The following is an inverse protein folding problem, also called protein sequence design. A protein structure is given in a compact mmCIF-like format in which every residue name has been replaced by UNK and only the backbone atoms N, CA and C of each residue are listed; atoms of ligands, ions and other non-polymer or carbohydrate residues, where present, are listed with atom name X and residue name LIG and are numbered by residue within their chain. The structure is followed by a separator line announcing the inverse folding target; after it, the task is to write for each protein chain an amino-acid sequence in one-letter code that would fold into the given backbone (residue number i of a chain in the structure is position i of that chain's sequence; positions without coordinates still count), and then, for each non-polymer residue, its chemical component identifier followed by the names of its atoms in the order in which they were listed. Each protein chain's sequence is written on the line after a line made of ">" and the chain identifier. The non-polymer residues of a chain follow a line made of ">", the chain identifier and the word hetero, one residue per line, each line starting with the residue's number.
data_IF_686723411840
#
_entry.id   IF_686723411840
#
_cell.length_a   1.000
_cell.length_b   1.000
_cell.length_c   1.000
_cell.angle_alpha   90.00
_cell.angle_beta   90.00
_cell.angle_gamma   90.00
#
_symmetry.space_group_name_H-M   'P 1'
#
loop_
_entity.id
_entity.type
_entity.pdbx_description
1 polymer ?
#
# COMPACT_ATOMS: atom_id res chain seq x y z
N UNK A 1 14.60 36.75 39.18
CA UNK A 1 14.64 35.52 38.71
C UNK A 1 14.66 34.92 37.52
N UNK A 2 16.18 34.41 37.01
CA UNK A 2 17.07 34.06 36.15
C UNK A 2 16.17 32.54 35.31
N UNK A 3 16.15 32.91 33.44
CA UNK A 3 15.30 31.69 32.96
C UNK A 3 16.70 30.72 32.77
N UNK A 4 16.64 29.53 32.73
CA UNK A 4 17.44 28.66 32.56
C UNK A 4 16.99 27.70 31.21
N UNK A 5 17.17 27.60 29.87
CA UNK A 5 17.25 27.38 28.58
C UNK A 5 18.70 26.56 28.64
N UNK A 6 18.28 25.36 28.79
CA UNK A 6 19.47 24.23 28.15
C UNK A 6 19.23 24.43 26.71
N UNK A 7 20.67 24.54 26.03
CA UNK A 7 20.88 23.96 24.70
C UNK A 7 21.64 22.97 24.88
N UNK A 8 21.33 21.91 24.02
CA UNK A 8 21.73 20.36 23.48
C UNK A 8 22.54 20.62 22.34
N UNK A 9 23.74 21.27 22.63
CA UNK A 9 24.33 20.90 21.64
C UNK A 9 25.65 19.86 21.73
N UNK A 10 25.42 18.44 21.42
CA UNK A 10 26.29 16.98 21.27
C UNK A 10 27.40 17.33 20.13
N UNK A 11 28.39 16.81 20.61
CA UNK A 11 29.48 17.05 19.52
C UNK A 11 29.27 15.52 18.39
N UNK A 12 30.05 15.36 17.45
CA UNK A 12 30.20 14.40 16.60
C UNK A 12 31.05 13.47 16.96
N UNK A 13 30.58 12.72 17.66
CA UNK A 13 31.36 11.36 17.81
C UNK A 13 31.89 10.82 15.78
N UNK A 14 33.49 11.16 16.78
CA UNK A 14 34.12 10.36 15.27
C UNK A 14 34.18 8.59 15.41
N UNK A 15 33.40 7.63 14.94
CA UNK A 15 33.41 6.35 15.09
C UNK A 15 34.15 5.67 14.21
N UNK A 16 35.42 5.21 15.08
CA UNK A 16 36.63 4.37 14.40
C UNK A 16 35.99 3.34 14.77
N UNK A 17 36.21 2.20 13.26
CA UNK A 17 35.44 0.76 13.06
C UNK A 17 36.64 -0.40 13.91
N UNK A 18 35.96 -1.26 14.51
CA UNK A 18 36.73 -2.06 15.18
C UNK A 18 35.97 -3.29 15.05
N UNK A 19 36.68 -4.24 14.68
CA UNK A 19 35.78 -5.80 14.46
C UNK A 19 35.47 -6.49 15.63
N UNK A 20 33.95 -6.57 16.11
CA UNK A 20 33.45 -7.29 17.34
C UNK A 20 32.72 -8.55 16.83
N UNK A 21 33.39 -9.71 16.24
CA UNK A 21 32.18 -10.68 16.21
C UNK A 21 31.62 -11.45 17.53
N UNK A 22 30.19 -11.05 18.10
CA UNK A 22 29.56 -11.36 19.27
C UNK A 22 29.31 -13.03 19.01
N UNK A 23 29.22 -13.70 19.94
CA UNK A 23 29.43 -15.24 20.09
C UNK A 23 28.16 -15.72 21.00
N UNK A 24 26.93 -14.69 21.12
CA UNK A 24 25.99 -15.00 21.65
C UNK A 24 24.76 -14.95 21.19
N UNK A 25 24.53 -14.65 19.81
CA UNK A 25 23.55 -14.77 19.08
C UNK A 25 22.55 -15.99 18.82
N UNK A 26 21.58 -15.79 18.91
CA UNK A 26 20.55 -17.69 18.68
C UNK A 26 20.75 -17.49 17.63
N UNK A 27 20.70 -18.84 17.58
CA UNK A 27 21.11 -19.83 16.24
C UNK A 27 20.12 -19.03 14.91
N UNK A 28 20.07 -18.01 14.01
CA UNK A 28 19.45 -17.63 12.96
C UNK A 28 18.80 -19.23 11.92
N UNK A 29 17.35 -19.28 12.31
CA UNK A 29 16.83 -20.15 11.30
C UNK A 29 16.86 -19.66 10.27
N UNK A 30 17.25 -21.26 9.98
CA UNK A 30 17.62 -21.82 8.14
C UNK A 30 16.59 -21.06 7.25
N UNK A 31 18.07 -21.02 5.95
CA UNK A 31 17.32 -20.40 4.74
C UNK A 31 16.10 -20.96 4.23
N UNK A 32 15.06 -20.33 4.59
CA UNK A 32 13.93 -21.15 3.70
C UNK A 32 14.03 -21.75 2.60
N UNK A 33 14.30 -22.78 2.00
CA UNK A 33 14.62 -23.54 0.90
C UNK A 33 13.07 -23.34 0.06
N UNK A 34 13.73 -22.21 -1.43
CA UNK A 34 12.73 -22.61 -2.38
C UNK A 34 12.19 -23.77 -2.65
N UNK A 35 10.64 -23.83 -2.47
CA UNK A 35 9.22 -24.41 -2.64
C UNK A 35 9.42 -24.47 -4.16
N UNK A 36 9.85 -25.64 -4.91
CA UNK A 36 9.72 -25.82 -6.29
C UNK A 36 8.41 -26.40 -6.06
N UNK A 37 7.29 -25.39 -6.55
CA UNK A 37 5.75 -25.93 -7.38
C UNK A 37 5.44 -26.34 -8.58
N UNK A 38 6.06 -27.57 -8.72
CA UNK A 38 5.45 -28.24 -9.79
C UNK A 38 5.28 -29.67 -9.46
N UNK A 39 4.14 -30.04 -10.26
CA UNK A 39 3.52 -30.99 -10.41
C UNK A 39 3.23 -32.25 -10.01
N UNK A 40 1.76 -33.00 -9.03
CA UNK A 40 1.41 -33.98 -8.87
C UNK A 40 0.23 -34.22 -9.11
N UNK A 41 -0.64 -33.75 -10.05
CA UNK A 41 -2.08 -34.71 -10.10
C UNK A 41 -1.79 -35.67 -11.22
N UNK A 42 -1.53 -37.08 -10.66
CA UNK A 42 -2.17 -38.24 -11.45
C UNK A 42 -1.82 -39.41 -10.41
N UNK A 43 -3.05 -39.91 -9.58
CA UNK A 43 -3.01 -40.67 -9.55
C UNK A 43 -3.85 -41.55 -9.87
N UNK A 44 -3.48 -42.73 -11.13
CA UNK A 44 -4.28 -43.81 -11.35
C UNK A 44 -3.43 -45.11 -11.08
N UNK A 45 -4.34 -45.93 -10.68
CA UNK A 45 -4.57 -47.29 -10.29
C UNK A 45 -3.45 -48.38 -11.31
N UNK A 46 -2.88 -49.90 -10.92
CA UNK A 46 -1.80 -50.22 -11.61
C UNK A 46 -2.69 -51.29 -12.47
N UNK A 47 -2.20 -51.50 -13.79
CA UNK A 47 -1.81 -52.60 -14.74
C UNK A 47 -0.77 -52.81 -15.60
N UNK A 48 -0.43 -53.88 -14.71
CA UNK A 48 1.21 -54.59 -15.24
C UNK A 48 1.17 -54.86 -16.98
N UNK A 49 2.20 -54.21 -17.25
CA UNK A 49 2.96 -55.02 -18.55
C UNK A 49 4.45 -54.81 -18.21
N UNK A 50 5.74 -55.57 -18.17
CA UNK A 50 6.65 -55.40 -18.01
C UNK A 50 7.28 -55.45 -19.56
N UNK A 51 8.23 -54.06 -19.71
CA UNK A 51 8.41 -53.95 -21.18
C UNK A 51 9.81 -52.80 -20.73
N UNK A 52 10.96 -53.38 -21.07
CA UNK A 52 12.06 -52.63 -21.73
C UNK A 52 12.13 -51.38 -21.22
N UNK A 53 13.33 -50.72 -20.33
CA UNK A 53 13.89 -49.16 -20.33
C UNK A 53 14.92 -49.18 -22.04
N UNK A 54 14.73 -47.99 -22.10
CA UNK A 54 16.16 -47.51 -23.69
C UNK A 54 16.91 -46.82 -22.73
N UNK A 55 17.64 -46.51 -22.69
CA UNK A 55 19.06 -45.48 -21.94
C UNK A 55 18.97 -44.32 -22.93
N UNK A 56 18.32 -43.35 -22.00
CA UNK A 56 18.96 -41.95 -22.85
C UNK A 56 20.24 -41.32 -21.93
N UNK A 57 21.04 -41.79 -23.92
CA UNK A 57 22.17 -40.92 -23.55
C UNK A 57 22.08 -39.49 -24.68
N UNK A 58 22.56 -38.61 -23.09
CA UNK A 58 22.44 -36.88 -24.04
C UNK A 58 23.57 -36.85 -24.82
N UNK A 59 24.08 -37.27 -26.08
CA UNK A 59 25.32 -36.76 -26.85
C UNK A 59 25.09 -34.68 -27.13
N UNK A 60 25.88 -34.46 -26.67
CA UNK A 60 25.91 -32.60 -26.87
C UNK A 60 26.93 -32.56 -28.16
N UNK A 61 25.82 -32.28 -28.93
CA UNK A 61 26.33 -32.06 -30.59
C UNK A 61 25.86 -30.35 -30.90
N UNK A 62 26.73 -30.51 -30.88
CA UNK A 62 27.08 -28.31 -31.17
C UNK A 62 26.95 -28.56 -32.89
N UNK A 63 25.26 -28.15 -33.25
CA UNK A 63 25.41 -27.73 -34.97
C UNK A 63 25.06 -26.06 -34.82
N UNK A 64 25.88 -25.88 -35.78
CA UNK A 64 25.36 -24.38 -36.25
C UNK A 64 24.20 -23.81 -36.71
N UNK A 65 23.41 -23.60 -36.29
CA UNK A 65 22.02 -22.92 -36.55
C UNK A 65 22.53 -21.38 -36.98
N UNK A 66 22.60 -21.35 -38.50
CA UNK A 66 22.68 -20.38 -38.89
C UNK A 66 21.45 -19.32 -38.79
N UNK A 67 21.49 -18.27 -38.67
CA UNK A 67 20.62 -17.43 -37.79
C UNK A 67 19.78 -16.59 -39.17
N UNK A 68 19.25 -17.28 -40.17
CA UNK A 68 18.06 -16.24 -40.90
C UNK A 68 17.56 -14.62 -40.65
N UNK A 69 18.06 -14.08 -40.29
CA UNK A 69 17.55 -12.56 -39.87
C UNK A 69 16.45 -12.39 -40.80
N UNK A 70 15.18 -13.02 -40.20
CA UNK A 70 13.92 -12.05 -40.35
C UNK A 70 13.87 -10.97 -39.97
N UNK A 71 12.97 -9.92 -40.91
CA UNK A 71 13.41 -8.31 -40.45
C UNK A 71 12.39 -8.33 -39.48
N UNK A 72 13.16 -7.24 -38.34
CA UNK A 72 12.70 -6.98 -37.34
C UNK A 72 11.24 -5.86 -37.63
N UNK A 73 10.49 -6.41 -37.00
CA UNK A 73 9.30 -5.77 -37.15
C UNK A 73 9.52 -4.06 -36.25
N UNK A 74 9.36 -3.33 -37.23
CA UNK A 74 9.64 -2.14 -36.37
C UNK A 74 8.73 -1.70 -34.98
N UNK A 75 9.26 -1.04 -34.10
CA UNK A 75 9.09 -0.42 -32.96
C UNK A 75 7.88 0.30 -32.71
N UNK A 76 6.64 -0.27 -33.29
CA UNK A 76 5.45 0.19 -32.97
C UNK A 76 5.31 0.52 -31.62
N UNK A 77 5.84 -0.49 -30.29
CA UNK A 77 5.46 -0.84 -29.28
C UNK A 77 5.38 0.24 -28.12
N UNK A 78 6.25 1.59 -28.37
CA UNK A 78 6.91 2.56 -27.40
C UNK A 78 6.47 3.98 -27.46
N UNK A 79 4.85 4.21 -27.82
CA UNK A 79 3.88 5.07 -27.34
C UNK A 79 2.62 4.80 -26.29
N UNK A 80 3.04 4.50 -25.20
CA UNK A 80 2.40 4.49 -24.52
C UNK A 80 2.11 5.91 -23.95
N UNK A 81 0.49 6.01 -24.37
CA UNK A 81 -0.06 7.44 -24.31
C UNK A 81 -0.02 8.21 -23.16
N UNK A 82 0.88 9.13 -23.06
CA UNK A 82 1.37 9.83 -22.09
C UNK A 82 -0.10 10.15 -21.25
N UNK A 83 -0.85 10.43 -22.15
CA UNK A 83 -2.31 11.07 -21.68
C UNK A 83 -2.83 9.95 -20.36
N UNK A 84 -3.02 8.99 -20.85
CA UNK A 84 -3.09 7.97 -20.10
C UNK A 84 -2.55 7.69 -18.87
N UNK A 85 -1.26 8.12 -18.70
CA UNK A 85 -0.59 8.25 -17.37
C UNK A 85 -1.25 9.60 -16.51
N UNK A 86 -1.14 10.79 -17.33
CA UNK A 86 -1.91 11.97 -16.78
C UNK A 86 -3.04 11.74 -16.17
N UNK A 87 -3.96 10.95 -16.82
CA UNK A 87 -5.15 11.03 -16.72
C UNK A 87 -5.41 9.97 -14.76
N UNK A 88 -4.28 9.15 -15.21
CA UNK A 88 -3.75 8.46 -13.53
C UNK A 88 -3.51 9.37 -12.34
N UNK A 89 -2.44 10.18 -12.90
CA UNK A 89 -2.36 11.39 -11.90
C UNK A 89 -3.31 12.14 -11.68
N UNK A 90 -3.93 12.74 -12.51
CA UNK A 90 -5.23 13.73 -12.54
C UNK A 90 -6.39 13.08 -11.07
N UNK A 91 -6.51 11.63 -12.06
CA UNK A 91 -7.76 10.87 -10.74
C UNK A 91 -6.33 11.00 -9.41
N UNK A 92 -5.76 10.67 -8.85
CA UNK A 92 -4.86 10.60 -7.51
C UNK A 92 -4.84 11.98 -7.08
N UNK A 93 -4.53 13.14 -7.74
CA UNK A 93 -4.38 14.40 -7.42
C UNK A 93 -6.06 14.54 -6.58
N UNK A 94 -6.88 14.06 -7.48
CA UNK A 94 -8.51 14.58 -7.22
C UNK A 94 -8.87 13.99 -5.89
N UNK A 95 -8.28 12.64 -5.64
CA UNK A 95 -8.52 12.32 -4.50
C UNK A 95 -8.02 12.63 -3.09
N UNK A 96 -6.63 12.86 -3.08
CA UNK A 96 -5.37 13.94 -2.57
C UNK A 96 -5.05 15.64 -2.94
N UNK A 97 -6.03 16.48 -2.69
CA UNK A 97 -6.07 17.58 -3.52
C UNK A 97 -5.13 18.51 -3.53
N UNK A 98 -4.03 18.17 -2.21
CA UNK A 98 -2.73 19.03 -1.77
C UNK A 98 -1.60 18.16 -2.44
N UNK A 99 -1.43 17.28 -3.21
CA UNK A 99 -0.49 15.84 -3.41
C UNK A 99 -0.98 16.28 -4.65
N UNK A 100 0.47 16.64 -5.75
CA UNK A 100 0.88 16.71 -6.95
C UNK A 100 1.21 15.23 -7.45
N UNK A 101 0.77 13.82 -8.01
CA UNK A 101 1.27 12.51 -8.46
C UNK A 101 2.50 12.42 -9.82
N UNK A 102 3.67 12.65 -9.89
CA UNK A 102 4.14 12.41 -10.96
C UNK A 102 3.28 11.50 -11.82
N UNK A 103 3.17 11.99 -13.14
CA UNK A 103 2.12 10.48 -14.21
C UNK A 103 2.50 8.87 -14.14
N UNK A 104 4.14 9.09 -14.04
CA UNK A 104 4.99 7.59 -13.94
C UNK A 104 4.65 7.18 -12.76
N UNK A 105 4.84 7.67 -11.57
CA UNK A 105 4.42 6.89 -10.72
C UNK A 105 3.10 6.70 -10.15
N UNK A 106 2.07 7.58 -10.85
CA UNK A 106 0.51 7.09 -10.54
C UNK A 106 0.54 5.57 -11.50
N UNK A 107 0.97 5.81 -12.73
CA UNK A 107 0.79 4.93 -13.48
C UNK A 107 1.48 3.45 -12.73
N UNK A 108 2.43 3.23 -11.65
CA UNK A 108 2.71 2.53 -11.19
C UNK A 108 1.91 1.86 -10.31
N UNK A 109 1.74 2.83 -9.74
CA UNK A 109 0.62 2.76 -8.25
C UNK A 109 -0.65 1.81 -8.55
N UNK A 110 -1.31 2.37 -10.01
CA UNK A 110 -2.73 2.02 -10.15
C UNK A 110 -2.03 0.70 -11.65
N UNK A 111 -1.33 0.40 -11.89
CA UNK A 111 -1.09 -0.67 -12.63
C UNK A 111 -1.22 -2.16 -11.32
N UNK A 112 -1.91 -3.08 -11.45
CA UNK A 112 -1.37 -4.39 -10.87
C UNK A 112 -0.85 -5.21 -12.04
N UNK A 113 -0.01 -5.94 -11.26
CA UNK A 113 0.52 -6.89 -12.02
C UNK A 113 0.41 -8.11 -12.56
N UNK A 114 -1.14 -8.05 -12.79
CA UNK A 114 -1.69 -9.09 -13.86
C UNK A 114 -1.91 -8.57 -15.45
N UNK A 115 -2.21 -7.19 -15.25
CA UNK A 115 -2.46 -5.97 -16.48
C UNK A 115 -0.87 -6.20 -17.23
N UNK A 116 -1.35 -6.22 -18.70
CA UNK A 116 -0.46 -6.86 -20.03
C UNK A 116 0.70 -5.60 -19.70
N UNK A 117 0.04 -4.34 -19.16
CA UNK A 117 1.25 -3.67 -19.58
C UNK A 117 2.17 -3.17 -17.73
N UNK A 118 2.04 -4.33 -17.22
CA UNK A 118 2.92 -4.74 -15.87
C UNK A 118 4.48 -4.71 -15.94
N UNK A 119 4.43 -5.09 -17.46
CA UNK A 119 5.70 -4.92 -17.63
C UNK A 119 6.91 -3.66 -17.80
N UNK A 120 6.06 -2.69 -17.56
CA UNK A 120 6.73 -0.89 -17.60
C UNK A 120 6.54 -0.67 -16.05
N UNK A 121 6.09 -1.47 -15.21
CA UNK A 121 6.25 -1.01 -13.75
C UNK A 121 4.98 -1.44 -13.48
N UNK A 122 4.49 -1.98 -11.90
CA UNK A 122 3.49 -2.08 -11.21
C UNK A 122 3.44 -1.93 -9.73
N UNK A 123 2.50 -2.20 -9.12
CA UNK A 123 2.24 -1.75 -7.69
C UNK A 123 2.74 -2.36 -6.54
N UNK A 124 3.72 -3.71 -7.09
CA UNK A 124 4.12 -4.94 -6.09
C UNK A 124 5.09 -4.31 -5.27
N UNK A 125 6.03 -3.31 -5.60
CA UNK A 125 7.09 -2.75 -5.10
C UNK A 125 6.43 -1.74 -3.56
N UNK A 126 5.79 -0.88 -4.60
CA UNK A 126 4.52 0.42 -3.69
C UNK A 126 3.63 -0.44 -2.42
N UNK A 127 3.02 -1.96 -3.24
CA UNK A 127 2.71 -2.62 -2.32
C UNK A 127 2.91 -3.17 -0.63
N UNK A 128 4.23 -3.69 -1.33
CA UNK A 128 5.38 -3.97 0.11
C UNK A 128 5.39 -2.80 0.89
N UNK A 129 5.87 -1.86 0.46
CA UNK A 129 6.29 -0.43 1.16
C UNK A 129 4.71 -0.14 2.56
N UNK A 130 3.85 0.11 1.61
CA UNK A 130 2.80 0.60 1.98
C UNK A 130 1.77 -0.03 2.79
N UNK A 131 2.33 -1.25 2.62
CA UNK A 131 1.89 -2.39 3.91
C UNK A 131 2.71 -2.56 5.02
N UNK A 132 3.96 -2.14 5.13
CA UNK A 132 4.46 -2.14 6.25
C UNK A 132 4.32 -0.26 7.26
N UNK A 133 4.04 0.76 6.25
CA UNK A 133 3.49 1.54 6.70
C UNK A 133 2.30 2.22 7.15
N UNK A 134 1.27 1.14 6.69
CA UNK A 134 -0.15 1.20 7.13
C UNK A 134 0.05 -0.01 8.46
N UNK A 135 0.50 -0.68 8.56
CA UNK A 135 0.82 -1.59 9.78
C UNK A 135 1.59 -0.57 10.97
N UNK A 136 2.98 -0.01 10.47
CA UNK A 136 3.47 0.68 11.50
C UNK A 136 2.31 2.16 12.26
N UNK A 137 1.89 2.51 11.06
CA UNK A 137 1.08 3.81 12.33
C UNK A 137 -0.43 3.39 12.87
N UNK A 138 -0.63 2.32 12.45
CA UNK A 138 -1.81 1.31 13.38
C UNK A 138 -1.54 1.05 14.44
N UNK A 139 -0.03 0.19 14.38
CA UNK A 139 0.38 -0.18 15.83
C UNK A 139 0.53 1.19 16.43
N UNK A 140 1.08 2.06 16.03
CA UNK A 140 1.36 3.19 16.86
C UNK A 140 0.05 4.16 17.39
N UNK A 141 -0.70 3.73 16.86
CA UNK A 141 -2.45 4.33 17.16
C UNK A 141 -2.75 3.45 18.21
N UNK A 142 -2.76 2.02 18.25
CA UNK A 142 -3.14 1.05 19.08
C UNK A 142 -2.81 1.21 20.73
N UNK A 143 -0.69 1.62 20.48
CA UNK A 143 -0.04 1.66 21.36
C UNK A 143 -0.27 2.82 22.38
N UNK A 144 -0.60 4.33 21.39
CA UNK A 144 -1.10 5.34 22.21
C UNK A 144 -2.81 5.59 22.94
N UNK A 145 -3.70 5.02 22.56
CA UNK A 145 -4.69 4.67 23.19
C UNK A 145 -4.60 3.59 23.98
N UNK A 146 -4.00 2.66 24.12
CA UNK A 146 -4.22 1.66 25.32
C UNK A 146 -3.78 1.53 26.43
N UNK A 147 -3.15 2.60 26.63
CA UNK A 147 -2.18 3.09 28.14
C UNK A 147 -3.11 2.41 29.30
N UNK A 148 -4.37 2.49 29.14
CA UNK A 148 -5.53 2.10 30.31
C UNK A 148 -5.84 0.43 30.65
N UNK A 149 -5.50 -0.42 29.08
CA UNK A 149 -6.19 -2.05 29.37
C UNK A 149 -5.40 -2.40 28.76
N UNK A 150 -4.35 -3.99 29.21
CA UNK A 150 -3.72 -4.32 28.77
C UNK A 150 -4.42 -5.64 28.64
N UNK A 151 -5.74 -5.91 28.14
CA UNK A 151 -6.37 -7.44 27.51
C UNK A 151 -6.26 -7.24 26.21
N UNK A 152 -6.13 -6.44 25.19
CA UNK A 152 -6.04 -6.70 23.98
C UNK A 152 -4.35 -7.05 22.66
N UNK A 153 -4.71 -8.30 22.28
CA UNK A 153 -3.86 -8.83 21.07
C UNK A 153 -3.75 -7.59 19.71
N UNK A 154 -2.93 -6.66 20.09
CA UNK A 154 -3.00 -5.86 18.51
C UNK A 154 -2.22 -6.27 17.28
N UNK A 155 -1.78 -8.00 17.48
CA UNK A 155 -1.53 -8.16 16.07
C UNK A 155 -2.51 -8.88 15.57
N UNK A 156 -3.42 -9.43 16.59
CA UNK A 156 -4.96 -10.13 15.33
C UNK A 156 -5.63 -8.70 15.14
N UNK A 157 -5.86 -7.66 15.76
CA UNK A 157 -6.21 -6.65 15.62
C UNK A 157 -6.02 -6.03 14.15
N UNK A 158 -4.67 -6.14 14.06
CA UNK A 158 -3.70 -5.18 13.03
C UNK A 158 -4.14 -6.38 11.63
N UNK A 159 -3.94 -7.51 11.94
CA UNK A 159 -3.78 -8.43 11.04
C UNK A 159 -5.45 -8.70 10.34
N UNK A 160 -6.26 -8.04 11.18
CA UNK A 160 -7.72 -8.21 10.64
C UNK A 160 -8.15 -6.85 9.77
N UNK A 161 -7.65 -5.76 10.80
CA UNK A 161 -8.45 -4.41 10.62
C UNK A 161 -7.49 -3.90 8.93
N UNK A 162 -6.23 -4.39 9.30
CA UNK A 162 -5.74 -4.16 7.94
C UNK A 162 -5.70 -5.29 6.61
N UNK A 163 -6.67 -6.39 6.88
CA UNK A 163 -6.69 -7.67 5.60
C UNK A 163 -7.16 -6.80 4.50
N UNK A 164 -5.96 -7.05 3.50
CA UNK A 164 -6.07 -6.52 1.97
C UNK A 164 -7.51 -6.40 1.70
N UNK A 165 -8.50 -7.74 1.73
CA UNK A 165 -9.62 -7.79 1.15
C UNK A 165 -10.73 -6.71 2.22
N UNK A 166 -10.48 -6.49 3.44
CA UNK A 166 -10.98 -5.00 3.67
C UNK A 166 -10.99 -3.72 3.40
N UNK A 167 -9.49 -3.28 2.89
CA UNK A 167 -8.95 -2.17 2.78
C UNK A 167 -9.46 -1.94 1.36
N UNK A 168 -9.18 -3.23 0.19
CA UNK A 168 -9.95 -3.47 -1.19
C UNK A 168 -11.71 -2.96 -0.76
N UNK A 169 -12.31 -3.28 0.01
CA UNK A 169 -13.70 -3.60 -0.14
C UNK A 169 -14.40 -1.97 0.87
N UNK A 170 -13.93 -1.26 2.07
CA UNK A 170 -13.87 -0.68 2.29
C UNK A 170 -13.03 0.99 2.21
N UNK A 171 -12.00 1.40 1.69
CA UNK A 171 -11.18 1.48 0.92
C UNK A 171 -11.59 2.07 -0.49
N UNK A 172 -10.92 1.84 -0.86
CA UNK A 172 -10.57 1.74 -2.42
C UNK A 172 -11.85 2.25 -3.47
N UNK A 173 -13.45 1.60 -2.43
CA UNK A 173 -14.11 3.01 -3.11
C UNK A 173 -14.44 4.23 -3.07
N UNK A 174 -14.28 4.36 -2.18
CA UNK A 174 -13.89 5.97 -1.27
C UNK A 174 -12.88 6.66 -2.51
N UNK A 175 -11.95 5.90 -2.63
CA UNK A 175 -11.06 6.50 -3.51
C UNK A 175 -11.22 6.07 -5.07
N UNK A 176 -12.26 5.17 -5.41
CA UNK A 176 -13.33 5.04 -6.80
C UNK A 176 -11.89 4.19 -7.80
N UNK A 177 -11.32 3.68 -6.97
CA UNK A 177 -10.16 2.28 -7.58
C UNK A 177 -10.56 1.48 -8.31
N UNK A 178 -11.49 1.18 -8.28
CA UNK A 178 -12.30 0.10 -8.83
C UNK A 178 -12.43 0.26 -10.81
N UNK A 179 -12.42 1.37 -11.15
CA UNK A 179 -12.59 2.28 -12.18
C UNK A 179 -11.23 2.49 -13.16
N UNK A 180 -10.47 2.56 -12.42
CA UNK A 180 -9.21 3.38 -12.30
C UNK A 180 -7.75 2.44 -12.79
N UNK A 181 -7.91 2.01 -12.01
CA UNK A 181 -7.18 0.38 -11.91
C UNK A 181 -7.03 -0.42 -13.10
N UNK A 182 -5.47 -0.71 -13.53
CA UNK A 182 -5.21 -1.22 -14.39
C UNK A 182 -4.98 -2.49 -14.21
N UNK A 183 -5.95 -3.96 -14.36
CA UNK A 183 -6.01 -5.11 -13.55
C UNK A 183 -6.47 -6.04 -14.52
N UNK A 184 -6.05 -7.41 -14.85
CA UNK A 184 -6.79 -8.40 -15.70
C UNK A 184 -7.27 -9.67 -14.68
N UNK A 185 -8.35 -9.61 -14.78
CA UNK A 185 -9.03 -11.03 -13.91
C UNK A 185 -8.75 -12.24 -14.14
N UNK A 186 -8.64 -12.90 -13.21
CA UNK A 186 -8.02 -14.58 -12.98
C UNK A 186 -9.05 -15.54 -13.81
N UNK A 187 -10.55 -15.05 -13.73
CA UNK A 187 -10.99 -15.72 -14.35
C UNK A 187 -11.79 -14.94 -16.06
N UNK A 188 -11.22 -15.64 -17.34
CA UNK A 188 -11.91 -15.73 -18.24
C UNK A 188 -13.46 -14.59 -18.42
N UNK A 189 -13.49 -13.24 -19.12
CA UNK A 189 -14.39 -12.74 -19.59
C UNK A 189 -15.68 -13.46 -20.35
N UNK A 190 -15.04 -14.77 -20.89
CA UNK A 190 -16.62 -16.18 -21.03
C UNK A 190 -17.27 -16.41 -19.95
N UNK A 191 -16.28 -16.91 -18.84
CA UNK A 191 -16.89 -17.15 -17.62
C UNK A 191 -17.87 -16.42 -16.72
N UNK A 192 -17.11 -15.29 -16.81
CA UNK A 192 -17.92 -13.91 -16.23
C UNK A 192 -19.01 -13.46 -16.89
N UNK A 193 -19.20 -13.60 -17.86
CA UNK A 193 -20.14 -13.20 -18.97
C UNK A 193 -21.37 -14.89 -18.84
N UNK A 194 -20.83 -15.52 -18.82
CA UNK A 194 -21.95 -16.95 -18.77
C UNK A 194 -22.45 -16.87 -17.38
N UNK A 195 -21.38 -16.97 -15.84
CA UNK A 195 -22.40 -16.61 -15.05
C UNK A 195 -23.28 -15.31 -14.71
N UNK A 196 -23.11 -14.23 -15.57
CA UNK A 196 -24.03 -13.33 -15.83
C UNK A 196 -24.95 -13.27 -16.35
N UNK A 197 -25.06 -13.87 -17.57
CA UNK A 197 -26.37 -14.03 -18.16
C UNK A 197 -27.24 -15.36 -17.72
N UNK A 198 -26.94 -16.06 -16.84
CA UNK A 198 -27.37 -17.28 -16.20
C UNK A 198 -28.12 -16.51 -15.22
N UNK A 199 -28.02 -15.23 -14.67
CA UNK A 199 -28.64 -14.31 -13.68
C UNK A 199 -30.07 -13.64 -14.24
N UNK A 200 -29.37 -12.90 -15.30
CA UNK A 200 -29.72 -11.30 -15.95
C UNK A 200 -30.00 -11.69 -17.40
N UNK A 201 -31.14 -11.95 -17.83
CA UNK A 201 -31.95 -11.70 -19.05
C UNK A 201 -31.30 -10.39 -19.81
N UNK A 202 -30.38 -10.85 -20.66
CA UNK A 202 -29.72 -9.83 -21.79
C UNK A 202 -29.95 -8.15 -21.19
N UNK A 203 -28.33 -8.29 -21.02
CA UNK A 203 -27.92 -6.85 -19.95
C UNK A 203 -26.76 -6.24 -20.62
N UNK A 204 -26.80 -5.00 -21.50
CA UNK A 204 -25.58 -4.45 -22.05
C UNK A 204 -24.45 -4.62 -21.00
N UNK A 205 -23.34 -4.06 -21.53
CA UNK A 205 -22.06 -3.83 -21.14
C UNK A 205 -21.66 -2.56 -20.10
N UNK A 206 -22.55 -1.50 -20.16
CA UNK A 206 -22.59 -0.74 -19.08
C UNK A 206 -23.09 -0.95 -18.05
N UNK A 207 -24.20 -1.83 -17.95
CA UNK A 207 -24.91 -2.89 -16.65
C UNK A 207 -23.81 -3.53 -16.10
N UNK A 208 -23.11 -4.31 -16.98
CA UNK A 208 -21.93 -5.37 -16.33
C UNK A 208 -21.82 -4.75 -14.78
N UNK A 209 -21.21 -3.45 -14.72
CA UNK A 209 -20.63 -2.83 -14.18
C UNK A 209 -21.43 -2.64 -13.12
N UNK A 210 -22.96 -2.08 -13.05
CA UNK A 210 -24.01 -2.22 -12.11
C UNK A 210 -24.59 -3.41 -11.84
N UNK A 211 -24.32 -4.31 -12.12
CA UNK A 211 -24.71 -5.98 -11.80
C UNK A 211 -23.65 -6.32 -10.79
N UNK A 212 -22.16 -6.41 -11.22
CA UNK A 212 -21.16 -6.16 -10.40
C UNK A 212 -20.97 -5.94 -9.19
N UNK A 213 -21.43 -4.28 -8.98
CA UNK A 213 -22.03 -3.23 -7.84
C UNK A 213 -23.22 -4.25 -6.93
N UNK A 214 -23.91 -4.77 -7.98
CA UNK A 214 -24.76 -5.21 -6.68
C UNK A 214 -24.66 -6.36 -6.04
N UNK A 215 -23.91 -7.21 -6.79
CA UNK A 215 -23.44 -8.99 -6.21
C UNK A 215 -22.28 -8.76 -5.68
N UNK A 216 -21.71 -8.16 -4.40
CA UNK A 216 -20.74 -8.08 -4.05
C UNK A 216 -19.86 -9.76 -4.09
N UNK A 217 -20.91 -10.59 -3.96
CA UNK A 217 -20.24 -12.43 -3.71
C UNK A 217 -19.28 -12.52 -5.27
N UNK A 218 -19.62 -12.18 -6.56
CA UNK A 218 -19.00 -12.05 -7.57
C UNK A 218 -17.62 -11.52 -7.56
N UNK A 219 -17.84 -9.88 -7.37
CA UNK A 219 -16.32 -9.20 -6.96
C UNK A 219 -15.24 -9.46 -6.22
N UNK A 220 -16.08 -10.72 -5.14
CA UNK A 220 -14.96 -11.45 -4.17
C UNK A 220 -14.63 -12.90 -5.40
N UNK A 221 -15.67 -13.19 -6.06
CA UNK A 221 -14.96 -14.37 -6.64
C UNK A 221 -13.56 -14.29 -7.88
N UNK A 222 -13.69 -12.91 -8.66
CA UNK A 222 -12.96 -12.13 -9.29
C UNK A 222 -11.63 -12.00 -8.65
N UNK A 223 -11.35 -11.74 -7.20
CA UNK A 223 -10.00 -11.31 -6.98
C UNK A 223 -10.40 -9.71 -7.01
N UNK A 224 -11.29 -9.10 -7.09
CA UNK A 224 -11.34 -7.46 -7.23
C UNK A 224 -11.12 -7.00 -6.01
N UNK A 225 -11.38 -7.10 -4.93
CA UNK A 225 -11.42 -6.73 -3.38
C UNK A 225 -9.55 -6.87 -3.33
N UNK A 226 -9.24 -8.59 -3.61
CA UNK A 226 -7.89 -8.27 -3.16
C UNK A 226 -6.89 -7.30 -4.38
N UNK A 227 -7.46 -7.13 -5.11
CA UNK A 227 -6.53 -6.54 -6.10
C UNK A 227 -6.85 -5.06 -5.78
N UNK A 228 -7.57 -4.16 -5.71
CA UNK A 228 -7.98 -3.11 -5.32
C UNK A 228 -7.18 -2.84 -3.87
N UNK A 229 -7.17 -3.62 -3.28
CA UNK A 229 -6.63 -3.64 -1.13
C UNK A 229 -5.37 -3.65 -2.01
N UNK A 230 -4.77 -4.04 -2.65
CA UNK A 230 -3.15 -4.29 -3.05
C UNK A 230 -2.71 -2.80 -3.37
N UNK A 231 -3.79 -2.27 -4.73
CA UNK A 231 -3.58 -0.59 -4.38
C UNK A 231 -3.82 0.13 -3.73
N UNK A 232 -4.69 -0.21 -2.71
CA UNK A 232 -4.76 0.94 -1.74
C UNK A 232 -3.81 1.18 -0.66
N UNK A 233 -2.26 -0.21 -0.39
CA UNK A 233 -1.22 -0.53 -0.03
C UNK A 233 -0.76 0.12 -0.77
N UNK A 234 -0.55 0.13 -2.34
CA UNK A 234 0.68 0.92 -2.92
C UNK A 234 0.70 2.56 -3.16
N UNK A 235 -0.18 2.82 -2.80
CA UNK A 235 -0.83 4.05 -3.06
C UNK A 235 -0.35 4.71 -1.65
N UNK A 236 -0.96 4.39 -0.44
CA UNK A 236 -0.11 4.41 0.74
C UNK A 236 1.37 4.15 0.48
N UNK A 237 2.15 2.98 0.29
CA UNK A 237 3.60 3.04 -0.37
C UNK A 237 4.51 4.68 -1.22
N UNK A 238 3.61 4.64 -2.14
CA UNK A 238 4.04 5.80 -2.88
C UNK A 238 3.98 7.09 -2.45
N UNK A 239 2.72 6.97 -1.52
CA UNK A 239 2.51 8.98 -1.00
C UNK A 239 3.77 8.41 0.22
N UNK A 240 4.33 7.60 0.66
CA UNK A 240 5.48 7.60 1.57
C UNK A 240 6.35 8.26 1.35
N UNK A 241 6.96 7.19 -0.38
CA UNK A 241 7.61 7.38 -0.87
C UNK A 241 7.81 8.84 -1.64
N UNK A 242 6.69 9.24 -2.15
CA UNK A 242 7.20 10.88 -2.98
C UNK A 242 6.65 11.91 -1.41
N UNK A 243 6.05 12.23 -0.86
CA UNK A 243 5.84 13.12 -0.09
C UNK A 243 6.32 13.09 2.04
N UNK A 244 6.84 11.71 2.14
CA UNK A 244 7.17 11.41 3.13
C UNK A 244 6.53 10.98 4.11
N UNK A 245 7.25 10.35 5.27
CA UNK A 245 6.34 9.93 6.30
C UNK A 245 4.98 10.64 7.09
N UNK A 246 5.46 11.88 7.44
CA UNK A 246 4.39 12.90 8.27
C UNK A 246 3.15 12.77 7.27
N UNK A 247 3.15 12.91 5.62
CA UNK A 247 2.13 13.00 4.86
C UNK A 247 1.12 11.79 4.77
N UNK A 248 2.23 10.37 5.10
CA UNK A 248 1.46 9.26 4.89
C UNK A 248 1.08 8.61 6.46
N UNK A 249 1.52 9.12 7.45
CA UNK A 249 0.83 9.56 8.70
C UNK A 249 -0.17 10.00 8.95
N UNK A 250 -0.41 11.38 8.14
CA UNK A 250 -1.71 12.03 8.02
C UNK A 250 -2.86 11.77 7.22
N UNK A 251 -2.81 10.72 6.45
CA UNK A 251 -3.59 10.33 5.20
C UNK A 251 -3.74 9.14 5.74
N UNK A 252 -3.12 8.32 6.81
CA UNK A 252 -3.50 7.05 7.48
C UNK A 252 -4.76 7.44 8.32
N UNK A 253 -4.50 8.41 9.18
CA UNK A 253 -5.54 9.04 10.27
C UNK A 253 -6.64 9.37 9.66
N UNK A 254 -6.32 10.46 8.70
CA UNK A 254 -8.06 10.83 7.55
C UNK A 254 -8.63 9.96 6.93
N UNK A 255 -7.88 9.56 6.05
CA UNK A 255 -8.44 8.49 4.70
C UNK A 255 -8.77 7.22 5.26
N UNK A 256 -7.71 6.74 6.05
CA UNK A 256 -7.57 5.44 5.82
C UNK A 256 -8.33 4.42 7.11
N UNK A 257 -8.36 5.24 8.35
CA UNK A 257 -8.13 4.62 9.65
C UNK A 257 -10.08 4.82 10.07
N UNK A 258 -10.49 5.84 9.65
CA UNK A 258 -12.00 6.13 9.59
C UNK A 258 -13.01 4.83 8.74
N UNK A 259 -12.45 4.56 7.69
CA UNK A 259 -13.14 3.02 7.26
C UNK A 259 -13.19 2.42 7.24
N UNK A 260 -11.84 1.51 8.61
CA UNK A 260 -11.62 0.15 8.96
C UNK A 260 -12.38 -0.08 10.68
N UNK A 261 -12.62 1.32 10.89
CA UNK A 261 -13.78 1.28 11.96
C UNK A 261 -14.69 0.40 12.52
N UNK A 262 -15.80 0.36 11.07
CA UNK A 262 -16.36 -0.80 11.14
C UNK A 262 -17.55 -1.31 12.37
N UNK A 263 -17.76 -0.14 12.69
CA UNK A 263 -19.25 -0.19 13.85
C UNK A 263 -20.17 -1.71 13.92
N UNK A 264 -20.12 -2.62 15.10
CA UNK A 264 -20.74 -3.56 15.01
C UNK A 264 -20.36 -4.66 13.94
N UNK A 265 -18.77 -4.50 13.52
CA UNK A 265 -18.57 -5.99 12.93
C UNK A 265 -17.37 -5.88 13.18
N UNK A 266 -17.22 -7.35 13.60
CA UNK A 266 -15.38 -8.04 13.88
C UNK A 266 -14.76 -8.04 13.28
N UNK A 267 -14.66 -7.64 12.09
CA UNK A 267 -13.55 -6.92 11.25
C UNK A 267 -12.97 -6.28 11.29
N UNK A 268 -13.56 -4.89 11.67
CA UNK A 268 -12.72 -3.49 11.90
C UNK A 268 -11.98 -3.39 13.24
N UNK A 269 -11.85 -2.33 13.52
CA UNK A 269 -11.07 -1.90 15.00
C UNK A 269 -12.35 -2.14 15.74
N UNK A 270 -11.92 -2.55 17.08
CA UNK A 270 -12.80 -2.68 18.34
C UNK A 270 -13.43 -0.83 19.17
N UNK A 271 -14.34 -1.14 19.22
CA UNK A 271 -15.28 0.02 19.40
C UNK A 271 -14.58 0.60 20.18
N UNK A 272 -13.99 0.24 21.09
CA UNK A 272 -13.29 1.04 22.60
C UNK A 272 -12.49 2.34 21.92
N UNK A 273 -11.56 1.89 20.56
CA UNK A 273 -10.59 2.85 19.92
C UNK A 273 -11.34 3.88 19.28
N UNK A 274 -12.74 3.56 18.84
CA UNK A 274 -13.75 4.29 17.87
C UNK A 274 -13.57 6.16 18.23
N UNK A 275 -13.44 6.23 19.16
CA UNK A 275 -14.12 7.94 19.71
C UNK A 275 -12.55 7.99 19.23
N UNK A 276 -11.76 7.42 19.37
CA UNK A 276 -10.13 8.50 19.88
C UNK A 276 -9.65 8.33 18.62
N UNK A 277 -9.69 7.13 17.64
CA UNK A 277 -9.58 7.76 16.08
C UNK A 277 -10.39 8.95 15.38
N UNK A 278 -11.78 9.14 15.56
CA UNK A 278 -12.45 10.15 14.89
C UNK A 278 -11.80 11.54 15.54
N UNK A 279 -11.31 11.27 16.88
CA UNK A 279 -10.56 13.01 17.71
C UNK A 279 -9.57 12.51 17.17
N UNK A 280 -8.60 11.99 16.47
CA UNK A 280 -7.04 11.81 15.97
C UNK A 280 -7.78 12.75 14.30
N UNK A 281 -8.80 11.80 13.65
CA UNK A 281 -8.81 12.04 12.29
C UNK A 281 -8.86 13.93 12.43
N UNK A 282 -10.40 14.52 13.39
CA UNK A 282 -10.94 15.73 13.87
C UNK A 282 -9.41 16.67 13.60
N UNK A 283 -8.67 16.24 15.02
CA UNK A 283 -7.46 17.33 15.19
C UNK A 283 -6.22 17.11 13.71
N UNK A 284 -6.32 16.27 13.00
CA UNK A 284 -5.33 15.96 12.08
C UNK A 284 -5.98 17.08 10.50
N UNK A 285 -7.06 17.52 10.66
CA UNK A 285 -7.54 18.16 10.09
C UNK A 285 -9.40 17.77 9.32
N UNK A 286 -9.60 16.59 9.94
CA UNK A 286 -10.74 15.84 9.32
C UNK A 286 -10.71 15.07 7.98
N UNK A 287 -11.43 14.36 7.60
CA UNK A 287 -11.54 13.19 6.30
C UNK A 287 -11.01 14.17 5.33
N UNK A 288 -11.40 15.54 4.97
CA UNK A 288 -11.00 15.98 3.92
C UNK A 288 -10.51 17.08 4.33
N UNK A 289 -9.12 16.95 5.45
CA UNK A 289 -8.23 18.37 5.86
C UNK A 289 -6.99 17.79 4.57
N UNK A 290 -6.28 19.13 4.58
CA UNK A 290 -5.10 19.55 3.94
C UNK A 290 -3.66 18.91 4.50
N UNK A 291 -3.33 18.25 3.08
CA UNK A 291 -2.67 16.67 3.72
C UNK A 291 -0.88 17.41 3.59
N UNK A 292 -0.82 18.68 3.16
CA UNK A 292 0.37 19.34 3.51
C UNK A 292 0.42 20.35 4.79
N UNK A 293 1.27 20.03 5.69
CA UNK A 293 1.89 21.42 6.23
C UNK A 293 2.23 22.53 5.72
N UNK A 294 1.15 23.60 5.43
CA UNK A 294 1.86 24.51 5.30
C UNK A 294 2.81 25.10 6.49
N UNK A 295 4.36 25.35 6.41
CA UNK A 295 4.92 25.79 6.91
C UNK A 295 5.04 27.40 6.61
N UNK A 296 4.09 27.72 7.42
CA UNK A 296 3.80 29.50 7.30
C UNK A 296 5.00 30.11 7.58
N UNK A 297 5.27 30.63 6.00
CA UNK A 297 7.12 31.28 6.58
C UNK A 297 7.02 31.91 7.23
N UNK A 298 7.26 32.06 8.47
CA UNK A 298 6.51 33.23 9.60
C UNK A 298 7.49 34.18 8.91
N UNK A 299 7.25 35.10 7.99
CA UNK A 299 7.59 36.18 8.21
C UNK A 299 8.22 36.94 9.16
N UNK A 300 9.47 36.90 9.27
CA UNK A 300 10.04 38.00 10.10
C UNK A 300 9.70 38.99 9.73
N UNK A 301 8.61 39.68 10.66
CA UNK A 301 8.42 40.75 10.41
C UNK A 301 8.65 40.54 12.21
N UNK A 302 10.18 41.08 12.40
CA UNK A 302 10.83 40.84 13.45
C UNK A 302 10.62 42.44 14.02
N UNK A 303 9.45 42.61 14.41
CA UNK A 303 9.18 44.37 14.89
C UNK A 303 10.11 44.03 16.32
N UNK A 304 11.38 44.66 16.13
CA UNK A 304 12.18 45.86 16.92
C UNK A 304 11.57 46.08 17.85
N UNK A 305 10.83 45.65 18.61
CA UNK A 305 9.73 46.45 20.07
C UNK A 305 10.85 46.41 20.90
N UNK A 306 11.64 47.93 20.71
CA UNK A 306 12.18 48.85 21.62
C UNK A 306 12.03 48.27 23.11
N UNK A 307 13.36 48.35 23.13
CA UNK A 307 13.72 48.32 24.70
C UNK A 307 14.04 49.20 25.39
N UNK A 308 12.88 50.10 25.75
CA UNK A 308 13.22 51.02 26.71
C UNK A 308 11.67 51.27 27.64
N UNK A 309 12.40 51.58 28.66
CA UNK A 309 11.05 51.80 30.22
C UNK A 309 10.29 50.79 30.35
N UNK A 310 10.20 50.73 31.79
CA UNK A 310 11.11 51.24 32.71
C UNK A 310 10.82 50.34 34.38
N UNK A 311 11.78 50.47 35.23
CA UNK A 311 11.70 50.35 36.48
C UNK A 311 10.31 50.98 37.28
N UNK A 312 9.51 50.38 38.05
CA UNK A 312 8.70 50.52 39.06
C UNK A 312 8.54 49.80 39.81
N UNK A 313 9.02 49.71 41.19
CA UNK A 313 8.75 49.60 42.69
C UNK A 313 8.12 47.93 42.93
N UNK A 314 8.93 48.16 43.70
CA UNK A 314 8.93 47.82 45.06
C UNK A 314 7.82 47.68 45.70
N UNK A 315 6.89 46.60 46.21
CA UNK A 315 6.42 46.33 47.78
C UNK A 315 6.24 45.09 48.02
N UNK A 316 7.29 44.51 49.02
CA UNK A 316 7.11 44.10 50.52
C UNK A 316 5.78 44.41 50.91
N UNK A 317 5.22 43.03 51.17
CA UNK A 317 4.90 42.87 52.74
C UNK A 317 4.18 41.37 53.09
N UNK A 318 5.20 40.86 54.01
CA UNK A 318 4.86 40.02 55.34
C UNK A 318 4.77 38.59 54.68
#
# INVERSE_FOLDING_TARGET
>A
MSRVSRCFNGPLWNIKSLPSGSALAPARTVSAQRRDIHVLSKLRSPKSHAGMCPRFSRSLSSENITFESSPVPSQETGRYSQDESNRLAEHLDSIFPSLNFPPELAQRLLTHGSHKDAVHGHNGRFGFVGRRVLETYFLLFLHSVSRAKPHHDYERITSRALNTYLLGEHIAPRWSLGRTLRWAPTVSSDTLRASIKSKAKEVSDAELDVALAVNPKIMKSVGLYKVMGDAVQAVMGGIYHQFGGSVAHKVFHTRVLPHILLPGRAEGVPEDFHLKALRICERMGGVDGELLVRTSATSGTVQELDVMEAERDSTVVI
#
